data_IF_099034786406
#
_entry.id   IF_099034786406
#
_cell.length_a   1.000
_cell.length_b   1.000
_cell.length_c   1.000
_cell.angle_alpha   90.00
_cell.angle_beta   90.00
_cell.angle_gamma   90.00
#
_symmetry.space_group_name_H-M   'P 1'
#
loop_
_entity.id
_entity.type
_entity.pdbx_description
1 polymer ?
#
# COMPACT_ATOMS: atom_id res chain seq x y z
N UNK A 1 -22.67 2.15 5.19
CA UNK A 1 -23.25 1.08 4.15
C UNK A 1 -24.68 0.75 4.12
N UNK A 2 -25.00 0.05 3.38
CA UNK A 2 -26.20 -0.55 2.55
C UNK A 2 -26.18 -1.63 3.04
N UNK A 3 -27.48 -2.75 3.21
CA UNK A 3 -26.96 -4.11 3.49
C UNK A 3 -28.87 -4.48 2.79
N UNK A 4 -28.48 -5.32 1.75
CA UNK A 4 -29.90 -5.91 1.24
C UNK A 4 -29.64 -7.78 1.80
N UNK A 5 -31.25 -7.90 2.23
CA UNK A 5 -31.40 -9.17 2.39
C UNK A 5 -32.56 -9.44 1.45
N UNK A 6 -32.27 -10.71 0.97
CA UNK A 6 -32.71 -11.78 0.03
C UNK A 6 -33.75 -12.64 0.26
N UNK A 7 -35.05 -12.60 0.02
CA UNK A 7 -36.10 -13.55 0.70
C UNK A 7 -36.98 -14.06 -1.17
N UNK A 8 -37.16 -15.00 -0.72
CA UNK A 8 -38.25 -15.78 -1.76
C UNK A 8 -39.55 -15.26 -1.25
N UNK A 9 -40.45 -15.26 -2.62
CA UNK A 9 -41.75 -14.98 -2.78
C UNK A 9 -42.90 -15.58 -1.68
N UNK A 10 -42.67 -17.02 -1.23
CA UNK A 10 -43.46 -17.90 -0.93
C UNK A 10 -42.38 -18.31 0.22
N UNK A 11 -41.20 -18.06 0.80
CA UNK A 11 -40.46 -17.83 1.83
C UNK A 11 -39.87 -16.77 2.47
N UNK A 12 -40.21 -15.90 3.02
CA UNK A 12 -40.09 -14.91 3.96
C UNK A 12 -39.02 -14.96 4.73
N UNK A 13 -38.81 -16.05 5.37
CA UNK A 13 -37.40 -16.37 5.99
C UNK A 13 -36.34 -15.83 5.56
N UNK A 14 -35.59 -14.87 5.31
CA UNK A 14 -34.10 -13.89 4.76
C UNK A 14 -33.13 -15.53 4.77
N UNK A 15 -32.63 -15.92 3.60
CA UNK A 15 -31.49 -16.46 3.00
C UNK A 15 -30.34 -16.17 2.47
N UNK A 16 -30.58 -14.69 2.28
CA UNK A 16 -28.93 -14.88 2.22
C UNK A 16 -29.19 -12.95 2.44
N UNK A 17 -27.74 -12.23 2.83
CA UNK A 17 -27.64 -11.31 3.67
C UNK A 17 -26.52 -10.75 2.70
N UNK A 18 -26.79 -9.69 1.65
CA UNK A 18 -25.20 -8.78 1.21
C UNK A 18 -24.69 -7.71 1.99
N UNK A 19 -23.83 -7.64 3.00
CA UNK A 19 -23.59 -6.98 3.96
C UNK A 19 -22.84 -5.76 3.54
N UNK A 20 -22.26 -5.56 2.69
CA UNK A 20 -21.31 -4.66 2.14
C UNK A 20 -19.86 -4.80 3.08
N UNK A 21 -19.37 -3.76 3.45
CA UNK A 21 -18.14 -4.31 4.39
C UNK A 21 -18.90 -4.30 5.99
N UNK A 22 -19.86 -4.13 6.24
CA UNK A 22 -20.52 -3.93 8.12
C UNK A 22 -20.05 -5.72 8.45
N UNK A 23 -20.23 -6.42 7.66
CA UNK A 23 -20.06 -7.90 8.18
C UNK A 23 -19.11 -8.81 6.89
N UNK A 24 -17.51 -8.60 7.19
CA UNK A 24 -16.71 -9.87 6.51
C UNK A 24 -17.00 -11.17 6.91
N UNK A 25 -16.02 -11.92 6.43
CA UNK A 25 -15.19 -13.39 6.26
C UNK A 25 -14.47 -13.04 7.84
N UNK A 26 -15.32 -13.26 9.21
CA UNK A 26 -14.23 -13.17 10.44
C UNK A 26 -13.24 -11.79 10.65
N UNK A 27 -14.42 -10.87 10.34
CA UNK A 27 -14.17 -9.17 10.16
C UNK A 27 -15.13 -8.43 9.72
N UNK A 28 -14.88 -7.08 9.79
CA UNK A 28 -15.64 -6.28 9.41
C UNK A 28 -14.61 -4.87 8.74
N UNK A 29 -15.43 -4.12 7.91
CA UNK A 29 -14.55 -3.36 7.46
C UNK A 29 -13.78 -2.11 8.28
N UNK A 30 -12.92 -1.75 8.13
CA UNK A 30 -12.03 -0.92 8.84
C UNK A 30 -12.61 0.79 9.31
N UNK A 31 -12.88 0.99 10.11
CA UNK A 31 -13.46 2.66 10.35
C UNK A 31 -12.93 3.55 10.05
N UNK A 32 -11.57 3.54 9.76
CA UNK A 32 -10.93 5.03 10.04
C UNK A 32 -10.52 5.78 8.52
N UNK A 33 -10.46 5.24 7.35
CA UNK A 33 -10.85 5.11 6.01
C UNK A 33 -11.56 7.13 5.73
N UNK A 34 -12.17 7.53 7.07
CA UNK A 34 -12.84 8.43 6.24
C UNK A 34 -12.08 9.75 7.35
N UNK A 35 -10.62 9.49 8.36
CA UNK A 35 -10.34 10.19 9.16
C UNK A 35 -10.38 10.11 10.76
N UNK A 36 -9.29 9.97 11.28
CA UNK A 36 -9.56 9.70 12.69
C UNK A 36 -10.57 10.35 13.70
N UNK A 37 -11.06 11.45 13.25
CA UNK A 37 -12.02 12.37 13.95
C UNK A 37 -13.00 11.31 13.72
N UNK A 38 -13.48 10.90 12.58
CA UNK A 38 -14.59 9.92 12.52
C UNK A 38 -14.45 8.18 13.19
N UNK A 39 -13.26 7.92 13.51
CA UNK A 39 -13.37 6.21 13.45
C UNK A 39 -13.32 6.08 14.73
N UNK A 40 -13.68 6.33 15.76
CA UNK A 40 -14.44 6.10 17.27
C UNK A 40 -16.01 6.24 16.51
N UNK A 41 -16.95 7.07 16.14
CA UNK A 41 -18.00 7.27 16.02
C UNK A 41 -18.46 6.57 14.84
N UNK A 42 -17.77 5.51 13.53
CA UNK A 42 -18.25 4.99 12.67
C UNK A 42 -17.90 3.35 13.61
N UNK A 43 -16.86 3.27 14.19
CA UNK A 43 -16.75 2.14 15.15
C UNK A 43 -18.23 1.66 16.18
N UNK A 44 -18.51 2.92 16.75
CA UNK A 44 -19.94 2.83 17.13
C UNK A 44 -20.91 2.51 16.27
N UNK A 45 -20.99 3.18 15.10
CA UNK A 45 -21.78 2.82 14.48
C UNK A 45 -22.36 1.68 13.91
N UNK A 46 -21.15 0.81 13.44
CA UNK A 46 -20.43 -0.84 13.03
C UNK A 46 -21.07 -1.60 14.12
N UNK A 47 -20.85 -1.39 15.29
CA UNK A 47 -21.20 -2.21 16.68
C UNK A 47 -22.95 -2.05 16.59
N UNK A 48 -23.63 -1.32 16.23
CA UNK A 48 -24.78 -1.24 16.13
C UNK A 48 -25.11 -2.09 15.09
N UNK A 49 -25.08 -1.72 13.99
CA UNK A 49 -24.99 -2.24 12.44
C UNK A 49 -25.18 -4.17 12.71
N UNK A 50 -24.15 -4.16 13.40
CA UNK A 50 -23.85 -5.57 13.47
C UNK A 50 -24.87 -6.37 14.26
N UNK A 51 -24.76 -5.84 15.83
CA UNK A 51 -25.29 -6.27 16.67
C UNK A 51 -27.22 -6.26 16.94
N UNK A 52 -27.43 -5.10 16.33
CA UNK A 52 -28.79 -4.99 16.60
C UNK A 52 -29.42 -5.15 15.15
N UNK A 53 -28.76 -5.86 13.86
CA UNK A 53 -29.26 -5.67 12.71
C UNK A 53 -28.56 -7.05 12.05
N UNK A 54 -27.41 -7.49 12.08
CA UNK A 54 -27.14 -8.51 11.10
C UNK A 54 -26.77 -9.55 11.95
N UNK A 55 -26.58 -9.81 13.36
CA UNK A 55 -26.44 -10.69 14.17
C UNK A 55 -27.87 -11.29 14.60
N UNK A 56 -29.11 -10.11 13.88
CA UNK A 56 -30.61 -10.55 14.22
C UNK A 56 -31.20 -11.47 13.12
N UNK A 57 -30.34 -11.84 12.49
CA UNK A 57 -30.78 -12.88 11.60
C UNK A 57 -30.51 -14.19 11.67
N UNK A 58 -31.56 -14.99 11.33
CA UNK A 58 -30.89 -16.71 11.18
C UNK A 58 -29.90 -17.55 11.24
N UNK A 59 -29.51 -18.24 11.84
CA UNK A 59 -27.71 -18.43 11.74
C UNK A 59 -27.76 -19.26 10.06
N UNK A 60 -28.66 -19.83 9.50
CA UNK A 60 -28.42 -20.37 8.32
C UNK A 60 -28.37 -18.88 7.24
N UNK A 61 -28.54 -17.87 7.34
CA UNK A 61 -28.44 -17.28 6.24
C UNK A 61 -26.90 -16.79 5.89
N UNK A 62 -26.81 -16.88 4.57
CA UNK A 62 -25.68 -16.72 4.01
C UNK A 62 -25.28 -15.24 3.88
N UNK A 63 -23.72 -15.10 3.96
CA UNK A 63 -23.36 -13.67 4.01
C UNK A 63 -22.76 -13.62 2.76
N UNK A 64 -22.88 -12.60 1.95
CA UNK A 64 -21.79 -11.83 1.18
C UNK A 64 -21.36 -10.89 1.22
N UNK A 65 -20.16 -10.70 1.53
CA UNK A 65 -19.46 -8.99 1.71
C UNK A 65 -19.26 -8.66 0.58
N UNK A 66 -18.54 -7.44 0.31
CA UNK A 66 -17.82 -6.52 -0.55
C UNK A 66 -16.58 -7.48 -1.49
N UNK A 67 -15.85 -7.67 -0.58
CA UNK A 67 -14.99 -8.30 -1.61
C UNK A 67 -14.16 -9.35 -0.18
N UNK A 68 -13.25 -10.28 -0.41
CA UNK A 68 -13.09 -11.67 -0.11
C UNK A 68 -11.24 -10.65 0.91
N UNK A 69 -10.14 -11.59 1.29
CA UNK A 69 -8.90 -11.13 1.60
C UNK A 69 -8.43 -10.02 0.48
N UNK A 70 -7.20 -9.67 1.33
CA UNK A 70 -6.23 -8.95 0.65
C UNK A 70 -6.72 -7.56 -0.10
N UNK A 71 -7.38 -6.79 0.70
CA UNK A 71 -7.90 -5.66 0.53
C UNK A 71 -7.67 -4.68 1.76
N UNK A 72 -7.01 -3.43 2.02
CA UNK A 72 -6.90 -2.73 2.88
C UNK A 72 -8.39 -2.04 3.33
N UNK A 73 -8.98 -2.07 3.22
CA UNK A 73 -10.43 -1.88 3.70
C UNK A 73 -10.82 -2.66 4.68
N UNK A 74 -10.45 -4.06 5.13
CA UNK A 74 -10.73 -4.77 6.33
C UNK A 74 -9.65 -5.27 7.05
N UNK A 75 -9.81 -5.40 8.21
CA UNK A 75 -9.04 -6.13 9.16
C UNK A 75 -9.15 -7.21 8.41
N UNK A 76 -7.77 -7.88 9.35
CA UNK A 76 -7.90 -9.45 8.61
C UNK A 76 -8.36 -10.38 8.63
N UNK A 77 -9.25 -11.38 7.07
CA UNK A 77 -9.96 -11.66 6.54
C UNK A 77 -9.57 -12.97 6.13
N UNK A 78 -10.52 -13.96 6.33
CA UNK A 78 -9.96 -15.14 6.13
C UNK A 78 -10.17 -15.41 4.47
N UNK A 79 -10.00 -16.74 4.20
CA UNK A 79 -9.83 -16.70 2.14
C UNK A 79 -10.55 -16.88 1.75
N UNK A 80 -11.94 -17.31 2.54
CA UNK A 80 -13.37 -17.55 1.96
C UNK A 80 -14.13 -16.30 1.45
N UNK A 81 -14.79 -16.24 0.61
CA UNK A 81 -15.51 -15.14 0.22
C UNK A 81 -16.66 -14.72 1.18
N UNK A 82 -17.45 -16.16 1.17
CA UNK A 82 -18.44 -16.17 1.66
C UNK A 82 -18.89 -16.87 2.99
N UNK A 83 -19.84 -16.57 4.17
CA UNK A 83 -20.05 -17.48 5.26
C UNK A 83 -21.66 -17.23 5.20
N UNK A 84 -21.80 -17.73 7.14
CA UNK A 84 -22.83 -17.76 7.43
C UNK A 84 -23.37 -16.94 8.87
N UNK A 85 -24.06 -15.72 8.71
CA UNK A 85 -24.89 -15.56 10.21
C UNK A 85 -24.04 -16.06 11.51
N UNK A 86 -24.54 -17.43 11.53
CA UNK A 86 -24.20 -18.66 12.81
C UNK A 86 -22.46 -18.41 13.07
N UNK A 87 -21.77 -18.84 11.59
CA UNK A 87 -20.27 -18.91 11.74
C UNK A 87 -19.67 -17.17 12.25
N UNK A 88 -20.15 -16.05 11.86
CA UNK A 88 -19.59 -15.18 11.95
C UNK A 88 -19.87 -15.18 13.73
N UNK A 89 -20.42 -15.29 14.26
CA UNK A 89 -21.24 -15.28 15.50
C UNK A 89 -20.80 -15.86 16.48
N UNK A 90 -19.92 -17.34 16.09
CA UNK A 90 -19.27 -18.24 16.55
C UNK A 90 -17.23 -17.99 16.65
N UNK A 91 -17.09 -16.73 15.33
CA UNK A 91 -15.86 -16.99 15.06
C UNK A 91 -15.28 -16.09 14.82
N UNK A 92 -16.33 -15.18 14.72
CA UNK A 92 -15.42 -13.32 14.29
C UNK A 92 -15.80 -12.86 15.62
N UNK A 93 -14.41 -12.65 16.11
CA UNK A 93 -14.15 -11.64 17.62
C UNK A 93 -15.35 -10.37 18.02
N UNK A 94 -15.25 -9.49 16.28
CA UNK A 94 -16.69 -8.03 16.56
C UNK A 94 -17.76 -8.66 16.88
N UNK A 95 -18.30 -9.89 15.76
CA UNK A 95 -19.65 -10.15 16.38
C UNK A 95 -19.88 -11.09 17.79
N UNK A 96 -18.69 -11.34 18.48
CA UNK A 96 -18.58 -12.02 19.63
C UNK A 96 -18.36 -10.51 20.83
N UNK A 97 -17.60 -9.99 20.84
CA UNK A 97 -17.96 -8.49 21.60
C UNK A 97 -18.65 -7.83 21.60
N UNK A 98 -19.77 -8.25 22.19
CA UNK A 98 -21.22 -7.49 22.56
C UNK A 98 -21.00 -6.28 23.26
N UNK A 99 -19.97 -5.98 23.94
CA UNK A 99 -19.98 -4.44 24.87
C UNK A 99 -19.18 -3.66 23.90
N UNK A 100 -20.14 -1.94 24.15
CA UNK A 100 -19.87 -1.08 23.09
C UNK A 100 -18.18 -0.59 22.92
N UNK A 101 -17.78 -0.22 24.45
CA UNK A 101 -16.57 0.27 24.46
C UNK A 101 -15.31 -0.80 23.93
N UNK A 102 -15.47 -2.37 24.72
CA UNK A 102 -14.55 -3.39 23.93
C UNK A 102 -14.76 -3.14 22.38
N UNK A 103 -15.65 -3.27 22.11
CA UNK A 103 -16.02 -3.91 20.60
C UNK A 103 -15.20 -1.99 19.77
N UNK A 104 -15.20 -1.12 20.24
CA UNK A 104 -14.58 0.18 19.62
C UNK A 104 -12.77 -0.19 19.65
N UNK A 105 -12.85 -0.30 20.97
CA UNK A 105 -10.81 -0.54 21.41
C UNK A 105 -10.79 -1.58 20.31
N UNK A 106 -11.52 -2.84 20.03
CA UNK A 106 -10.91 -4.10 19.21
C UNK A 106 -11.16 -3.82 17.77
N UNK A 107 -12.30 -2.54 17.13
CA UNK A 107 -12.11 -2.45 16.02
C UNK A 107 -11.29 -1.32 15.75
N UNK A 108 -10.66 -0.34 16.33
CA UNK A 108 -9.47 0.46 15.78
C UNK A 108 -8.16 0.16 16.77
N UNK A 109 -7.99 -0.90 16.83
CA UNK A 109 -6.70 -1.47 17.68
C UNK A 109 -5.59 -2.23 16.01
N UNK A 110 -4.57 -1.72 15.77
CA UNK A 110 -3.69 -2.92 14.92
C UNK A 110 -4.01 -2.43 13.60
N UNK A 111 -4.60 -1.33 13.07
CA UNK A 111 -5.09 -1.28 12.17
C UNK A 111 -3.74 -0.85 10.83
N UNK A 112 -3.28 -1.24 9.95
CA UNK A 112 -2.24 -1.10 9.24
C UNK A 112 -2.31 0.17 8.22
N UNK A 113 -1.46 0.49 8.25
CA UNK A 113 -1.17 1.84 7.06
C UNK A 113 -2.16 1.68 5.89
N UNK A 114 -2.93 2.37 4.94
CA UNK A 114 -3.31 2.20 4.00
C UNK A 114 -3.20 3.33 2.89
N UNK A 115 -3.31 3.09 1.42
CA UNK A 115 -3.25 4.42 0.51
C UNK A 115 -3.46 5.56 0.62
N UNK A 116 -2.86 6.61 0.85
CA UNK A 116 -3.50 7.96 0.88
C UNK A 116 -4.59 8.64 0.51
N UNK A 117 -4.44 8.05 -1.17
CA UNK A 117 -5.55 8.02 -1.45
C UNK A 117 -7.04 7.73 -1.20
N UNK A 118 -7.30 6.64 -0.43
CA UNK A 118 -8.32 6.06 0.17
C UNK A 118 -9.31 7.52 0.97
N UNK A 119 -8.61 8.08 1.50
CA UNK A 119 -9.65 9.96 1.83
C UNK A 119 -9.94 10.45 1.06
N UNK A 120 -9.70 10.12 -0.25
CA UNK A 120 -10.61 10.93 -1.20
C UNK A 120 -11.70 10.22 -2.18
N UNK A 121 -11.31 8.85 -1.79
CA UNK A 121 -12.48 7.54 -2.12
C UNK A 121 -14.39 8.10 -2.46
N UNK A 122 -13.96 8.77 -1.26
CA UNK A 122 -15.75 9.34 -1.05
C UNK A 122 -16.05 10.41 -1.69
N UNK A 123 -15.42 11.57 -1.78
CA UNK A 123 -15.66 12.69 -2.07
C UNK A 123 -15.65 12.02 -3.92
N UNK A 124 -14.64 11.66 -4.79
CA UNK A 124 -14.45 11.02 -5.70
C UNK A 124 -15.88 10.61 -6.36
N UNK A 125 -16.22 9.27 -5.33
CA UNK A 125 -17.72 8.47 -5.84
C UNK A 125 -19.15 9.21 -5.55
N UNK A 126 -18.88 10.21 -4.79
CA UNK A 126 -19.85 11.35 -4.62
C UNK A 126 -19.93 12.10 -5.81
N UNK A 127 -19.00 12.80 -6.39
CA UNK A 127 -19.11 13.18 -7.58
C UNK A 127 -18.97 12.92 -8.59
N UNK A 128 -19.55 11.40 -8.92
CA UNK A 128 -19.51 10.40 -9.90
C UNK A 128 -17.86 10.36 -10.68
N UNK A 129 -17.62 9.28 -11.64
CA UNK A 129 -16.64 8.95 -11.91
C UNK A 129 -16.93 9.86 -13.85
N UNK A 130 -15.57 10.47 -14.29
CA UNK A 130 -16.08 11.03 -15.70
C UNK A 130 -15.84 9.49 -16.56
N UNK A 131 -16.62 10.30 -17.68
CA UNK A 131 -17.15 9.68 -18.74
C UNK A 131 -16.15 9.44 -19.95
N UNK A 132 -15.00 8.14 -20.05
CA UNK A 132 -13.55 9.15 -21.10
C UNK A 132 -13.97 8.26 -22.18
N UNK A 133 -14.97 7.87 -22.45
CA UNK A 133 -14.89 7.10 -24.00
C UNK A 133 -13.99 6.51 -24.19
N UNK A 134 -13.04 5.78 -23.46
CA UNK A 134 -11.85 5.26 -23.90
C UNK A 134 -10.84 5.54 -22.76
N UNK A 135 -9.48 4.61 -22.86
CA UNK A 135 -8.45 4.87 -21.78
C UNK A 135 -7.49 6.18 -22.76
N UNK A 136 -7.44 6.81 -21.89
CA UNK A 136 -6.28 8.04 -22.70
C UNK A 136 -5.11 7.42 -23.29
N UNK A 137 -4.45 7.88 -24.09
CA UNK A 137 -3.17 7.74 -24.70
C UNK A 137 -2.33 8.37 -24.17
N UNK A 138 -1.35 7.07 -23.57
CA UNK A 138 -0.07 8.58 -22.63
C UNK A 138 1.00 9.28 -24.24
N UNK A 139 1.44 10.09 -24.00
CA UNK A 139 2.07 10.58 -25.07
C UNK A 139 3.73 10.71 -24.74
N UNK A 140 4.45 10.00 -25.39
CA UNK A 140 5.64 10.70 -25.53
C UNK A 140 6.08 11.95 -25.60
N UNK A 141 6.77 12.58 -24.46
CA UNK A 141 7.54 13.41 -24.07
C UNK A 141 9.09 13.59 -23.98
N UNK A 142 9.47 14.80 -24.73
CA UNK A 142 10.80 14.90 -24.26
C UNK A 142 11.40 15.25 -22.66
N UNK A 143 12.87 15.59 -22.53
CA UNK A 143 13.90 15.99 -21.50
C UNK A 143 13.32 17.60 -20.99
N UNK A 144 13.09 18.00 -22.88
CA UNK A 144 13.08 19.43 -22.58
C UNK A 144 11.29 20.07 -22.37
N UNK A 145 10.29 19.09 -22.91
CA UNK A 145 9.23 19.31 -22.24
C UNK A 145 8.49 18.60 -21.13
N UNK A 146 9.37 18.01 -20.23
CA UNK A 146 9.44 17.05 -19.16
C UNK A 146 9.63 18.24 -17.89
N UNK A 147 10.67 19.13 -18.32
CA UNK A 147 11.38 20.04 -17.34
C UNK A 147 10.28 20.90 -16.47
N UNK A 148 9.67 21.71 -16.94
CA UNK A 148 8.56 22.81 -16.83
C UNK A 148 7.21 21.73 -15.96
N UNK A 149 7.33 20.57 -16.18
CA UNK A 149 6.62 19.85 -15.25
C UNK A 149 6.76 19.34 -13.94
N UNK A 150 8.50 19.08 -14.02
CA UNK A 150 8.76 18.81 -12.81
C UNK A 150 9.32 19.40 -11.89
N UNK A 151 9.58 20.92 -12.42
CA UNK A 151 9.58 22.43 -11.92
C UNK A 151 8.23 22.45 -10.91
N UNK A 152 6.95 22.30 -11.48
CA UNK A 152 6.24 22.49 -10.83
C UNK A 152 5.50 21.28 -10.10
N UNK A 153 6.11 20.48 -10.08
CA UNK A 153 6.22 19.31 -8.81
C UNK A 153 5.49 18.32 -9.57
N UNK A 154 5.57 17.73 -10.96
CA UNK A 154 5.06 16.81 -11.05
C UNK A 154 6.26 15.60 -10.39
N UNK A 155 5.33 14.23 -10.30
CA UNK A 155 5.90 12.81 -10.13
C UNK A 155 6.74 12.18 -11.08
N UNK A 156 7.68 11.99 -10.83
CA UNK A 156 8.17 10.86 -12.18
C UNK A 156 8.11 9.49 -11.97
N UNK A 157 7.44 8.55 -11.78
CA UNK A 157 7.66 7.30 -11.43
C UNK A 157 7.85 6.16 -12.63
N UNK A 158 9.09 5.57 -12.05
CA UNK A 158 9.89 4.78 -13.23
C UNK A 158 8.94 3.34 -12.46
N UNK A 159 8.37 2.92 -13.57
CA UNK A 159 7.67 1.25 -13.46
C UNK A 159 8.32 0.11 -13.55
N UNK A 160 9.68 0.02 -14.14
CA UNK A 160 10.74 -0.54 -14.81
C UNK A 160 10.63 -1.27 -13.23
N UNK A 161 11.46 -2.70 -13.51
CA UNK A 161 11.92 -3.70 -12.40
C UNK A 161 13.13 -2.70 -11.47
N UNK A 162 13.01 -3.52 -10.02
CA UNK A 162 13.99 -2.47 -9.07
C UNK A 162 15.26 -3.01 -9.41
N UNK A 163 15.44 -3.81 -10.61
CA UNK A 163 17.25 -4.57 -10.88
C UNK A 163 17.49 -3.72 -11.54
N UNK A 164 16.88 -2.78 -12.70
CA UNK A 164 16.83 -1.71 -13.66
C UNK A 164 16.60 -0.53 -12.98
N UNK A 165 16.38 -0.31 -11.80
CA UNK A 165 15.99 1.23 -10.93
C UNK A 165 17.08 1.08 -10.58
N UNK A 166 17.87 0.15 -9.69
CA UNK A 166 19.10 0.23 -9.15
C UNK A 166 20.12 0.08 -9.91
N UNK A 167 20.42 -0.38 -10.89
CA UNK A 167 21.40 -0.15 -11.83
C UNK A 167 21.34 1.23 -12.38
N UNK A 168 20.15 2.09 -12.96
CA UNK A 168 20.57 3.59 -13.18
C UNK A 168 19.26 3.88 -13.02
N UNK A 169 18.74 5.25 -12.44
CA UNK A 169 17.46 5.62 -12.40
C UNK A 169 17.72 6.99 -12.27
N UNK A 170 16.68 8.04 -12.83
CA UNK A 170 16.77 9.39 -13.05
C UNK A 170 16.33 9.95 -11.47
N UNK A 171 17.24 10.72 -11.37
CA UNK A 171 17.20 11.07 -9.43
C UNK A 171 15.73 11.96 -9.26
N UNK A 172 15.11 11.71 -7.70
CA UNK A 172 14.33 11.74 -7.48
C UNK A 172 13.02 11.12 -7.91
N UNK A 173 12.94 10.28 -8.77
CA UNK A 173 12.28 9.52 -9.41
C UNK A 173 11.54 8.75 -8.14
N UNK A 174 10.32 8.25 -8.14
CA UNK A 174 9.35 7.10 -7.63
C UNK A 174 9.83 5.94 -7.71
N UNK A 175 10.00 4.79 -7.39
CA UNK A 175 10.38 2.99 -7.94
C UNK A 175 9.07 3.03 -7.52
N UNK A 176 8.34 2.05 -8.59
CA UNK A 176 6.83 1.36 -8.60
C UNK A 176 7.00 0.91 -9.32
N UNK A 177 7.51 -0.82 -9.42
CA UNK A 177 7.41 -1.27 -10.74
C UNK A 177 5.93 -1.48 -11.00
N UNK A 178 5.54 -1.92 -12.20
CA UNK A 178 4.93 -2.56 -12.99
C UNK A 178 4.18 -3.79 -12.35
N UNK A 179 3.66 -3.75 -11.27
CA UNK A 179 2.48 -5.15 -11.02
C UNK A 179 1.16 -5.22 -11.06
N UNK A 180 0.30 -6.18 -10.79
CA UNK A 180 -1.21 -6.09 -10.03
C UNK A 180 -1.40 -4.72 -9.11
N UNK A 181 -0.10 -4.84 -8.32
CA UNK A 181 -0.54 -3.61 -7.37
C UNK A 181 0.37 -2.36 -7.54
N UNK A 182 0.38 -2.10 -9.00
CA UNK A 182 1.49 -0.41 -8.92
C UNK A 182 0.18 0.50 -8.59
N UNK A 183 -0.95 0.71 -9.35
CA UNK A 183 -1.96 1.68 -9.07
C UNK A 183 -1.91 2.00 -7.63
N UNK A 184 -1.69 1.17 -6.78
CA UNK A 184 -1.90 0.99 -4.96
C UNK A 184 -0.48 1.46 -4.05
N UNK A 185 0.73 0.96 -5.21
CA UNK A 185 1.64 2.04 -4.28
C UNK A 185 1.69 3.29 -4.89
N UNK A 186 1.61 3.21 -6.34
CA UNK A 186 1.64 4.91 -6.10
C UNK A 186 1.05 5.93 -5.51
N UNK A 187 -0.92 5.45 -5.66
CA UNK A 187 -1.58 5.95 -4.84
C UNK A 187 -1.17 6.11 -3.00
N UNK A 188 -0.01 5.34 -2.92
CA UNK A 188 0.84 4.95 -1.20
C UNK A 188 1.60 6.36 -0.95
N UNK A 189 2.38 6.05 -1.79
CA UNK A 189 3.64 7.34 -1.91
C UNK A 189 3.31 8.52 -2.70
N UNK A 190 2.92 8.61 -3.68
CA UNK A 190 2.58 9.95 -4.58
C UNK A 190 1.47 10.66 -4.32
N UNK A 191 1.41 12.22 -3.83
CA UNK A 191 0.23 13.02 -2.80
C UNK A 191 -0.88 12.62 -3.81
N UNK A 192 -1.90 12.76 -3.89
CA UNK A 192 -3.07 12.79 -4.78
C UNK A 192 -3.12 13.78 -5.51
N UNK A 193 -3.69 14.13 -7.21
CA UNK A 193 -3.77 15.03 -7.70
C UNK A 193 -2.34 15.25 -8.21
N UNK A 194 -0.97 14.94 -7.99
CA UNK A 194 -0.19 15.86 -8.21
C UNK A 194 -0.05 14.55 -9.77
N UNK A 195 0.07 15.91 -11.02
CA UNK A 195 0.61 15.44 -12.66
C UNK A 195 1.88 14.51 -12.27
N UNK A 196 1.56 12.61 -13.14
CA UNK A 196 2.71 11.89 -13.25
C UNK A 196 3.11 11.74 -14.89
N UNK A 197 4.09 11.79 -14.33
CA UNK A 197 5.10 11.26 -15.96
C UNK A 197 6.09 10.41 -15.67
N UNK A 198 5.57 9.12 -16.48
CA UNK A 198 5.71 7.86 -16.75
C UNK A 198 7.14 7.76 -16.91
N UNK A 199 8.52 6.55 -16.60
CA UNK A 199 9.40 5.71 -16.92
C UNK A 199 9.31 4.38 -17.05
N UNK A 200 9.37 4.02 -18.36
CA UNK A 200 8.76 2.97 -18.90
C UNK A 200 9.42 2.09 -20.55
N UNK A 201 9.41 1.01 -20.24
CA UNK A 201 10.36 0.37 -21.70
C UNK A 201 9.11 0.79 -23.05
N UNK A 202 9.08 1.71 -22.50
CA UNK A 202 7.76 2.40 -24.07
C UNK A 202 6.82 1.27 -25.09
N UNK A 203 6.46 0.30 -24.24
CA UNK A 203 5.52 -0.57 -24.95
C UNK A 203 4.30 0.01 -24.65
N UNK A 204 3.34 -0.68 -25.69
CA UNK A 204 1.81 -0.02 -25.30
C UNK A 204 0.99 -0.95 -24.24
N UNK A 205 1.21 -2.00 -23.97
CA UNK A 205 1.15 -2.90 -22.94
C UNK A 205 1.11 -2.52 -21.68
N UNK A 206 2.42 -1.95 -20.92
CA UNK A 206 3.10 -1.37 -20.05
C UNK A 206 2.05 0.43 -19.61
N UNK A 207 1.92 0.88 -20.96
CA UNK A 207 1.23 2.46 -20.98
C UNK A 207 -0.28 2.11 -20.78
N UNK A 208 -1.03 0.97 -21.04
CA UNK A 208 -2.19 0.71 -21.09
C UNK A 208 -2.60 -0.35 -19.39
N UNK A 209 -1.61 -0.88 -19.11
CA UNK A 209 -1.63 -1.30 -17.98
C UNK A 209 -1.36 0.01 -16.73
N UNK A 210 -0.47 0.61 -16.57
CA UNK A 210 -0.03 2.00 -15.72
C UNK A 210 -1.12 2.64 -15.64
N UNK A 211 -1.83 3.18 -16.88
CA UNK A 211 -2.96 4.30 -16.96
C UNK A 211 -4.44 3.96 -16.84
N UNK A 212 -4.77 2.39 -16.84
CA UNK A 212 -5.69 1.60 -16.14
C UNK A 212 -6.01 1.96 -15.10
N UNK A 213 -4.07 1.08 -14.29
CA UNK A 213 -4.24 1.04 -13.09
C UNK A 213 -3.97 2.60 -11.99
N UNK A 214 -3.61 3.79 -12.65
CA UNK A 214 -3.96 4.77 -11.99
C UNK A 214 -5.27 5.83 -12.14
N UNK A 215 -6.21 5.66 -13.36
CA UNK A 215 -7.44 6.73 -13.82
C UNK A 215 -8.04 5.38 -12.60
N UNK A 216 -8.09 4.14 -12.63
CA UNK A 216 -8.67 3.60 -11.13
C UNK A 216 -8.89 3.89 -9.85
N UNK A 217 -7.85 4.75 -9.43
CA UNK A 217 -7.50 5.21 -8.20
C UNK A 217 -7.57 6.47 -8.02
N UNK A 218 -8.21 7.55 -9.23
CA UNK A 218 -8.37 9.11 -9.72
C UNK A 218 -7.08 9.36 -9.78
N UNK A 219 -6.07 9.28 -10.25
CA UNK A 219 -4.53 9.50 -10.80
C UNK A 219 -5.03 9.88 -12.11
N UNK A 220 -5.38 10.82 -12.67
CA UNK A 220 -6.62 11.40 -13.96
C UNK A 220 -5.58 12.21 -14.51
N UNK A 221 -4.23 12.61 -14.10
CA UNK A 221 -3.18 13.64 -14.37
C UNK A 221 -2.39 13.44 -15.14
N UNK A 222 -2.20 12.02 -16.06
CA UNK A 222 -1.14 11.47 -16.49
C UNK A 222 -0.80 12.77 -18.23
N UNK A 223 0.54 12.89 -17.48
CA UNK A 223 1.18 14.02 -18.44
C UNK A 223 1.79 13.57 -19.42
N UNK A 224 2.46 12.19 -19.27
CA UNK A 224 3.20 11.46 -20.64
C UNK A 224 3.93 10.56 -20.15
N UNK A 225 4.75 10.16 -20.80
CA UNK A 225 6.25 8.96 -20.66
C UNK A 225 6.90 9.72 -20.97
N UNK A 226 8.41 9.66 -20.31
CA UNK A 226 9.74 9.82 -20.58
C UNK A 226 9.90 9.27 -21.75
N UNK A 227 9.83 9.72 -23.12
CA UNK A 227 10.77 9.26 -24.47
C UNK A 227 12.51 8.67 -24.60
N UNK A 228 12.50 7.14 -24.62
CA UNK A 228 13.55 6.96 -24.60
C UNK A 228 14.46 6.88 -23.17
N UNK A 229 13.76 6.92 -22.21
CA UNK A 229 13.72 6.68 -20.89
C UNK A 229 15.06 7.42 -20.14
N UNK A 230 16.03 6.53 -19.11
CA UNK A 230 16.44 7.01 -18.51
C UNK A 230 18.14 7.20 -19.67
N UNK A 231 18.31 6.04 -20.72
CA UNK A 231 19.10 6.01 -21.58
C UNK A 231 19.16 7.75 -22.08
N UNK A 232 18.23 8.68 -22.51
CA UNK A 232 17.81 9.31 -23.38
C UNK A 232 18.08 10.63 -22.46
N UNK A 233 17.68 10.58 -20.72
CA UNK A 233 18.89 11.55 -19.54
C UNK A 233 20.20 11.42 -19.68
N UNK A 234 20.91 10.28 -19.85
CA UNK A 234 21.79 10.54 -19.82
C UNK A 234 22.30 11.04 -21.20
N UNK A 235 22.25 10.29 -22.25
CA UNK A 235 22.53 11.29 -23.35
C UNK A 235 22.68 12.52 -23.52
N UNK A 236 21.21 13.17 -22.95
CA UNK A 236 21.18 14.96 -22.45
C UNK A 236 22.19 15.48 -21.71
N UNK A 237 23.32 14.58 -21.12
CA UNK A 237 24.57 15.08 -20.65
C UNK A 237 23.77 15.10 -18.58
N UNK A 238 22.71 14.49 -18.59
CA UNK A 238 22.11 14.34 -17.26
C UNK A 238 22.72 12.46 -16.26
N UNK A 239 23.42 13.12 -14.98
CA UNK A 239 23.61 12.15 -14.13
C UNK A 239 22.60 11.15 -14.36
N UNK A 240 22.47 9.62 -13.93
CA UNK A 240 21.91 8.24 -13.54
C UNK A 240 21.81 8.56 -12.14
N UNK A 241 21.23 7.88 -11.20
CA UNK A 241 21.60 8.10 -9.43
C UNK A 241 21.38 6.55 -9.78
N UNK A 242 22.70 5.51 -8.94
CA UNK A 242 22.60 4.09 -8.55
C UNK A 242 22.54 3.94 -6.90
N UNK A 243 22.12 2.65 -7.31
CA UNK A 243 22.15 1.95 -5.46
C UNK A 243 22.79 0.80 -5.78
N UNK A 244 23.90 0.98 -4.15
CA UNK A 244 24.24 -0.69 -3.79
C UNK A 244 23.20 -1.49 -3.42
N UNK A 245 23.67 -2.98 -4.51
CA UNK A 245 22.97 -3.87 -3.07
C UNK A 245 24.07 -4.58 -2.66
N UNK A 246 23.71 -4.75 -1.05
CA UNK A 246 24.14 -5.25 -0.22
C UNK A 246 23.44 -6.58 0.64
N UNK A 247 24.30 -7.65 0.63
CA UNK A 247 24.25 -8.85 1.09
C UNK A 247 23.80 -8.97 2.59
N UNK A 248 22.61 -10.09 2.79
CA UNK A 248 22.93 -10.14 4.49
C UNK A 248 24.11 -10.83 5.52
N UNK A 249 25.08 -10.78 4.87
CA UNK A 249 26.55 -10.63 4.98
C UNK A 249 27.12 -9.83 5.63
N UNK A 250 27.11 -9.28 4.94
CA UNK A 250 27.62 -7.37 4.47
C UNK A 250 27.04 -6.74 5.73
N UNK A 251 25.50 -6.98 5.28
CA UNK A 251 24.89 -5.86 6.62
C UNK A 251 25.15 -6.44 8.05
N UNK A 252 24.87 -8.01 8.00
CA UNK A 252 25.96 -8.27 9.55
C UNK A 252 26.63 -8.13 10.01
N UNK A 253 27.86 -8.47 9.10
CA UNK A 253 29.15 -7.85 9.53
C UNK A 253 29.28 -6.79 10.01
N UNK A 254 28.55 -5.42 9.31
CA UNK A 254 28.69 -4.08 9.47
C UNK A 254 27.99 -3.55 11.01
N UNK A 255 26.92 -4.26 11.28
CA UNK A 255 25.96 -4.20 12.19
C UNK A 255 26.93 -4.70 13.24
N UNK A 256 27.74 -5.47 13.42
CA UNK A 256 28.86 -6.29 14.47
C UNK A 256 29.89 -5.27 14.50
N UNK A 257 29.88 -4.36 13.35
CA UNK A 257 31.50 -3.41 13.80
C UNK A 257 30.62 -2.22 13.95
N UNK A 258 29.39 -1.84 14.48
CA UNK A 258 28.99 -0.69 14.25
C UNK A 258 29.67 0.94 13.81
N UNK A 259 29.73 0.54 12.41
CA UNK A 259 30.35 1.52 11.57
C UNK A 259 29.03 2.38 11.34
N UNK A 260 28.09 2.75 11.88
CA UNK A 260 27.27 3.62 11.56
C UNK A 260 25.91 3.42 10.61
N UNK A 261 26.32 1.73 10.07
CA UNK A 261 25.25 1.62 9.34
C UNK A 261 23.39 1.17 10.19
N UNK A 262 22.68 2.28 9.53
CA UNK A 262 21.06 1.98 9.88
C UNK A 262 21.06 1.16 8.72
N UNK A 263 19.43 0.03 9.78
CA UNK A 263 18.92 -1.23 8.98
C UNK A 263 17.24 -0.65 8.93
N UNK A 264 16.74 -0.39 7.77
CA UNK A 264 15.38 0.14 8.17
C UNK A 264 14.48 -0.90 7.23
N UNK A 265 13.73 -1.93 8.03
CA UNK A 265 12.38 -2.24 7.52
C UNK A 265 10.93 -1.34 7.49
N UNK A 266 10.73 -1.72 5.89
CA UNK A 266 9.27 -1.20 5.05
C UNK A 266 8.26 -1.63 5.47
N UNK A 267 8.63 -3.09 5.83
CA UNK A 267 7.29 -3.88 6.08
C UNK A 267 6.06 -3.53 7.05
N UNK A 268 5.08 -3.78 6.61
CA UNK A 268 3.92 -3.79 8.02
C UNK A 268 4.42 -3.77 8.96
N UNK A 269 3.17 -3.45 10.23
CA UNK A 269 3.50 -3.89 11.48
C UNK A 269 3.36 -4.94 11.91
N UNK A 270 2.60 -5.77 11.10
CA UNK A 270 2.31 -7.10 11.65
C UNK A 270 3.43 -8.26 11.28
N UNK A 271 3.73 -8.00 10.01
CA UNK A 271 5.57 -8.38 9.35
C UNK A 271 6.66 -8.21 10.55
N UNK A 272 6.82 -7.13 11.02
CA UNK A 272 7.60 -6.41 11.74
C UNK A 272 7.43 -7.63 12.98
N UNK A 273 6.24 -7.37 13.63
CA UNK A 273 6.20 -8.28 14.96
C UNK A 273 6.71 -9.72 14.85
N UNK A 274 5.90 -10.20 13.69
CA UNK A 274 6.03 -11.99 13.64
C UNK A 274 7.70 -11.98 13.33
N UNK A 275 8.78 -11.11 13.04
CA UNK A 275 10.25 -10.78 12.79
C UNK A 275 10.61 -10.05 12.02
N UNK A 276 11.86 -9.27 12.38
CA UNK A 276 12.52 -8.65 11.76
C UNK A 276 14.29 -8.58 12.35
N UNK A 277 14.98 -8.02 11.61
CA UNK A 277 16.39 -7.71 11.82
C UNK A 277 16.40 -6.91 13.36
N UNK A 278 17.07 -7.48 14.17
CA UNK A 278 17.61 -6.85 15.28
C UNK A 278 18.64 -5.72 15.43
N UNK A 279 17.89 -4.68 15.38
CA UNK A 279 18.31 -3.04 15.65
C UNK A 279 18.04 -2.67 14.58
N UNK A 280 16.81 -2.85 13.56
CA UNK A 280 16.32 -2.25 12.71
C UNK A 280 15.23 -1.27 13.17
N UNK A 281 15.96 -0.51 12.29
CA UNK A 281 14.16 0.71 12.54
C UNK A 281 12.96 0.50 11.52
N UNK A 282 11.71 0.08 12.01
CA UNK A 282 10.76 -0.04 11.64
C UNK A 282 10.15 1.21 11.17
N UNK A 283 9.59 1.37 9.83
CA UNK A 283 8.80 1.99 9.21
C UNK A 283 7.89 1.84 7.95
N UNK A 284 6.69 1.36 7.87
CA UNK A 284 5.97 1.55 6.76
C UNK A 284 6.38 2.22 5.25
N UNK A 285 5.73 1.37 4.45
CA UNK A 285 7.34 2.22 3.03
C UNK A 285 6.13 3.29 2.93
N UNK A 286 4.81 3.10 3.06
CA UNK A 286 3.95 3.98 2.53
C UNK A 286 3.84 5.44 3.98
N UNK A 287 4.30 5.39 4.90
CA UNK A 287 4.59 6.43 5.81
C UNK A 287 6.05 7.14 5.82
N UNK A 288 6.97 6.55 5.10
CA UNK A 288 7.97 6.90 5.36
C UNK A 288 8.31 8.49 4.59
N UNK A 289 7.74 8.57 3.46
CA UNK A 289 8.11 9.93 3.12
C UNK A 289 7.42 11.22 3.60
N UNK A 290 6.58 10.88 5.23
CA UNK A 290 6.42 12.05 6.02
C UNK A 290 7.32 11.85 7.72
N UNK A 291 7.69 10.43 7.55
CA UNK A 291 7.83 9.93 9.13
C UNK A 291 9.39 10.97 9.14
N UNK A 292 9.29 11.37 10.73
CA UNK A 292 10.52 11.51 11.18
C UNK A 292 11.56 10.83 11.62
N UNK A 293 12.91 10.94 10.80
CA UNK A 293 14.06 10.23 10.94
C UNK A 293 14.78 11.29 11.24
N UNK A 294 15.37 10.22 12.48
CA UNK A 294 16.99 10.74 13.12
C UNK A 294 18.14 9.93 12.59
N UNK A 295 18.13 10.27 11.45
CA UNK A 295 19.43 9.95 10.59
C UNK A 295 19.92 10.72 9.87
N UNK A 296 21.37 11.05 9.66
CA UNK A 296 21.93 12.05 8.72
C UNK A 296 21.86 11.09 7.42
N UNK A 297 21.87 12.54 6.97
CA UNK A 297 21.63 12.40 5.31
C UNK A 297 22.59 11.65 4.50
N UNK A 298 24.11 11.72 5.20
CA UNK A 298 25.57 11.58 4.90
C UNK A 298 25.77 9.45 5.37
N UNK A 299 24.54 9.04 6.47
CA UNK A 299 24.83 8.02 6.83
C UNK A 299 24.34 6.81 5.93
N UNK A 300 25.30 5.83 5.75
CA UNK A 300 24.76 4.44 5.08
C UNK A 300 23.21 4.09 5.46
N UNK A 301 22.29 3.59 5.32
CA UNK A 301 20.97 3.05 5.02
C UNK A 301 21.02 1.91 4.46
N UNK A 302 20.51 0.74 4.89
CA UNK A 302 20.31 -0.56 4.14
C UNK A 302 18.89 -0.97 4.50
N UNK A 303 18.48 -0.45 3.69
CA UNK A 303 16.59 -0.46 3.41
C UNK A 303 16.18 -2.06 2.88
N UNK A 304 15.11 -2.92 3.46
CA UNK A 304 14.59 -4.23 3.14
C UNK A 304 13.23 -3.96 3.21
N UNK A 305 12.68 -5.13 2.75
CA UNK A 305 11.23 -5.86 2.35
C UNK A 305 11.42 -7.27 2.72
N UNK A 306 10.35 -7.99 2.47
CA UNK A 306 10.09 -9.50 2.30
C UNK A 306 11.18 -9.84 1.39
N UNK A 307 11.34 -8.83 0.11
CA UNK A 307 11.77 -9.30 -0.99
C UNK A 307 12.53 -7.82 -1.65
N UNK A 308 11.88 -7.19 -2.76
CA UNK A 308 12.96 -6.10 -2.93
C UNK A 308 12.04 -4.88 -3.13
N UNK A 309 10.99 -5.06 -3.70
CA UNK A 309 10.21 -3.93 -4.41
C UNK A 309 9.35 -2.90 -3.44
N UNK A 310 9.24 -3.25 -2.60
CA UNK A 310 8.73 -2.43 -1.01
C UNK A 310 10.40 -1.50 -0.32
N UNK A 311 11.32 -2.25 -0.55
CA UNK A 311 12.14 -1.81 -0.27
C UNK A 311 12.88 -0.30 -0.99
N UNK A 312 12.66 -1.00 -2.81
CA UNK A 312 13.33 0.22 -3.83
C UNK A 312 12.14 1.34 -3.54
N UNK A 313 11.04 1.37 -3.59
CA UNK A 313 10.38 2.39 -3.22
C UNK A 313 10.67 3.28 -2.01
N UNK A 314 10.89 2.47 -0.79
CA UNK A 314 11.34 3.28 0.54
C UNK A 314 12.82 4.01 -0.05
N UNK A 315 13.71 3.04 -0.58
CA UNK A 315 14.63 3.91 -0.99
C UNK A 315 14.15 5.05 -1.71
N UNK A 316 13.90 5.00 -3.31
CA UNK A 316 13.64 6.24 -3.66
C UNK A 316 12.89 7.37 -2.83
N UNK A 317 12.09 7.01 -2.07
CA UNK A 317 11.49 7.70 -0.56
C UNK A 317 12.53 8.85 -0.34
N UNK A 318 13.56 7.85 0.33
CA UNK A 318 14.83 8.51 1.56
C UNK A 318 15.41 9.57 0.62
N UNK A 319 15.71 8.95 -1.07
CA UNK A 319 16.73 9.89 -2.03
C UNK A 319 16.29 11.08 -2.14
N UNK A 320 14.82 10.76 -2.39
CA UNK A 320 14.01 12.10 -2.68
C UNK A 320 14.05 13.06 -1.25
N UNK A 321 14.13 12.70 -0.02
CA UNK A 321 14.80 13.26 1.56
C UNK A 321 15.55 14.10 1.53
N UNK A 322 17.07 13.29 0.46
CA UNK A 322 18.13 14.07 1.04
C UNK A 322 19.26 13.49 1.03
N UNK A 323 18.91 11.46 1.38
CA UNK A 323 20.03 10.83 2.04
C UNK A 323 19.99 9.93 0.84
N UNK A 324 22.10 10.22 0.65
CA UNK A 324 22.43 9.87 -0.24
C UNK A 324 23.68 8.61 -0.26
N UNK A 325 23.58 7.52 0.63
CA UNK A 325 24.59 6.35 1.26
C UNK A 325 23.34 5.44 1.10
N UNK A 326 22.17 4.99 0.14
CA UNK A 326 21.49 4.31 0.21
C UNK A 326 21.78 3.08 -0.29
N UNK A 327 21.30 1.74 0.36
CA UNK A 327 21.47 0.30 0.08
C UNK A 327 20.70 -0.73 0.17
N UNK A 328 20.13 -1.38 -1.10
CA UNK A 328 19.32 -2.60 -1.12
C UNK A 328 20.03 -4.03 -0.85
N UNK A 329 19.29 -4.47 0.73
CA UNK A 329 19.29 -5.11 1.16
C UNK A 329 18.98 -6.76 0.15
N UNK A 330 20.03 -7.22 -0.09
CA UNK A 330 19.65 -8.85 -1.18
C UNK A 330 18.36 -9.52 -0.66
N UNK A 331 17.22 -9.90 -1.64
CA UNK A 331 16.41 -11.08 -0.73
C UNK A 331 15.95 -10.46 0.57
N UNK A 332 15.90 -9.49 1.00
CA UNK A 332 15.34 -9.21 2.08
C UNK A 332 15.18 -9.56 3.22
N UNK A 333 14.79 -8.98 3.93
CA UNK A 333 14.68 -10.61 5.71
C UNK A 333 14.65 -11.93 5.35
N UNK A 334 13.90 -12.51 3.90
CA UNK A 334 13.68 -13.90 3.93
C UNK A 334 15.40 -14.19 3.35
N UNK A 335 16.26 -13.51 2.96
CA UNK A 335 17.50 -13.61 2.26
C UNK A 335 18.51 -13.78 3.66
N UNK A 336 18.06 -12.63 4.47
CA UNK A 336 18.69 -12.61 6.33
C UNK A 336 18.42 -13.88 6.70
N UNK A 337 17.02 -14.55 6.48
CA UNK A 337 16.89 -15.86 7.67
C UNK A 337 17.58 -17.43 7.14
N UNK A 338 17.49 -16.82 5.57
CA UNK A 338 17.92 -18.46 4.78
C UNK A 338 19.82 -18.35 5.51
N UNK A 339 20.13 -17.04 5.44
CA UNK A 339 21.29 -17.25 5.68
C UNK A 339 21.76 -17.73 7.32
N UNK A 340 20.91 -17.67 7.96
CA UNK A 340 21.22 -18.19 9.51
C UNK A 340 20.71 -16.97 10.48
N UNK A 341 21.12 -15.65 10.28
CA UNK A 341 20.89 -15.11 10.59
C UNK A 341 19.69 -14.56 11.66
N UNK A 342 20.01 -14.10 13.39
CA UNK A 342 18.81 -14.23 14.47
C UNK A 342 17.64 -13.17 13.94
N UNK A 343 16.73 -13.47 14.50
CA UNK A 343 15.83 -12.37 14.26
C UNK A 343 15.12 -12.11 15.35
N UNK A 344 14.58 -10.68 15.80
CA UNK A 344 13.78 -10.49 16.64
C UNK A 344 12.17 -10.29 16.60
N UNK A 345 11.59 -10.25 17.69
CA UNK A 345 10.07 -10.38 17.34
C UNK A 345 9.36 -9.52 18.83
N UNK A 346 8.14 -8.76 18.36
CA UNK A 346 7.59 -8.17 19.30
C UNK A 346 7.77 -6.17 18.72
N UNK A 347 7.68 -5.88 19.91
CA UNK A 347 8.07 -4.45 19.39
C UNK A 347 9.72 -3.92 19.93
N UNK A 348 10.24 -3.91 18.87
CA UNK A 348 11.83 -3.91 18.64
C UNK A 348 12.76 -2.54 20.01
#
# INVERSE_FOLDING_TARGET
HISFILTQPNQPAPQAVFTGGALMVGGAARTDLLGPEWTTELARQLHHSLHAKLLQLPDSVRVYPTHGAGSFCAAPVAAERTTTIGRERATNNLARTAGLDEFVALATAGLPSYPTYFREMRALNQRGAPVLGGLPALKAISIAEMQPHLEQGAALVDLRSTAEFVEGHIPGAYSVALREAFGTWVGWVVPFGTPIILVSHETPAEHEAATRQLIRIGYDRLVGYLAGGPPAWEAAGRPLAHWSIVTPAEVHARLGQRDGLAVVDVRQAHEWHAGHIPGALHIDAGELGGHKLDLRPDQPIAVHCGHHDRAATGLALLERRGFRNLLLLDGGLSAWQAAGYATATGEG
#
